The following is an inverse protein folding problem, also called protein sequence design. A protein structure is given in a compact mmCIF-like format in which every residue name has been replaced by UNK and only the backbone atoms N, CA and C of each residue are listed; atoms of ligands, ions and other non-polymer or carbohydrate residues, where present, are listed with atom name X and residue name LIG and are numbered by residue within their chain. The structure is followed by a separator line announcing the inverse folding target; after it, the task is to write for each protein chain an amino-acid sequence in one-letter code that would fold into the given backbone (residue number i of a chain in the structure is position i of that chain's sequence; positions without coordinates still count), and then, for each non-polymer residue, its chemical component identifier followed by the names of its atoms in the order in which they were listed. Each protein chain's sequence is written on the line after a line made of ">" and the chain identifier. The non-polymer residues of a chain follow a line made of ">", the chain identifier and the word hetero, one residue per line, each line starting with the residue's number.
data_IF_064512980238
#
_entry.id   IF_064512980238
#
_cell.length_a   1.000
_cell.length_b   1.000
_cell.length_c   1.000
_cell.angle_alpha   90.00
_cell.angle_beta   90.00
_cell.angle_gamma   90.00
#
_symmetry.space_group_name_H-M   'P 1'
#
loop_
_entity.id
_entity.type
_entity.pdbx_description
1 polymer ?
#
# COMPACT_ATOMS: atom_id res chain seq x y z
N UNK A 1 -7.09 -11.41 -14.02
CA UNK A 1 -5.59 -10.29 -13.83
C UNK A 1 -4.38 -11.08 -14.25
N UNK A 2 -3.53 -10.73 -15.29
CA UNK A 2 -2.34 -11.37 -16.30
C UNK A 2 -1.57 -11.82 -14.43
N UNK A 3 -0.69 -12.92 -14.34
CA UNK A 3 0.02 -13.21 -13.40
C UNK A 3 1.65 -12.14 -13.77
N UNK A 4 1.82 -11.87 -12.33
CA UNK A 4 3.25 -11.04 -12.27
C UNK A 4 3.10 -9.45 -12.91
N UNK A 5 1.67 -8.80 -12.43
CA UNK A 5 2.36 -7.45 -12.64
C UNK A 5 2.16 -6.51 -10.69
N UNK A 6 3.17 -6.81 -10.60
CA UNK A 6 3.27 -6.51 -8.91
C UNK A 6 2.55 -4.53 -9.01
N UNK A 7 3.01 -3.74 -10.24
CA UNK A 7 2.48 -2.60 -10.15
C UNK A 7 1.28 -2.11 -10.13
N UNK A 8 0.53 -3.11 -10.74
CA UNK A 8 -1.54 -3.38 -10.55
C UNK A 8 -2.13 -4.15 -9.41
N UNK A 9 -0.87 -4.36 -8.32
CA UNK A 9 -1.48 -4.70 -7.36
C UNK A 9 -1.73 -3.68 -6.19
N UNK A 10 -2.77 -3.27 -5.99
CA UNK A 10 -3.34 -1.79 -4.86
C UNK A 10 -3.03 -2.24 -3.78
N UNK A 11 -3.10 -3.70 -3.42
CA UNK A 11 -2.28 -4.22 -1.99
C UNK A 11 -1.14 -3.97 -1.82
N UNK A 12 0.09 -4.07 -2.80
CA UNK A 12 1.80 -3.88 -3.01
C UNK A 12 1.97 -2.89 -2.73
N UNK A 13 1.13 -1.66 -3.36
CA UNK A 13 1.35 -0.51 -3.38
C UNK A 13 0.62 0.47 -1.74
N UNK A 14 -0.10 -0.38 -1.46
CA UNK A 14 -0.77 0.15 0.13
C UNK A 14 0.61 -0.16 0.78
N UNK A 15 0.97 -1.58 1.09
CA UNK A 15 2.12 -2.11 1.79
C UNK A 15 3.23 -1.32 1.57
N UNK A 16 3.71 -0.74 0.55
CA UNK A 16 4.84 -0.04 0.33
C UNK A 16 4.69 1.60 0.43
N UNK A 17 3.33 2.41 0.56
CA UNK A 17 2.89 3.12 1.34
C UNK A 17 2.86 3.01 3.04
N UNK A 18 2.64 2.05 3.29
CA UNK A 18 2.56 1.97 4.84
C UNK A 18 3.89 1.71 5.38
N UNK A 19 4.50 0.97 4.39
CA UNK A 19 6.07 0.47 5.06
C UNK A 19 6.90 1.86 5.13
N UNK A 20 6.49 2.74 4.47
CA UNK A 20 7.70 3.97 3.69
C UNK A 20 7.77 5.26 4.96
N UNK A 21 6.03 5.08 5.03
CA UNK A 21 5.88 6.30 6.14
C UNK A 21 5.37 6.14 7.90
N UNK A 22 5.37 4.95 7.51
CA UNK A 22 4.69 4.87 9.39
C UNK A 22 5.52 3.27 9.68
N UNK A 23 5.82 2.56 9.12
CA UNK A 23 6.51 1.55 9.86
C UNK A 23 8.10 1.26 9.53
N UNK A 24 8.84 2.46 9.30
CA UNK A 24 10.07 2.52 8.43
C UNK A 24 11.41 3.31 9.51
N UNK A 25 12.60 2.73 9.67
CA UNK A 25 13.55 3.35 10.84
C UNK A 25 13.12 2.69 12.56
N UNK A 26 12.31 1.95 12.55
CA UNK A 26 11.52 1.04 13.55
C UNK A 26 12.04 -0.49 13.99
N UNK A 27 12.87 -0.94 15.14
CA UNK A 27 12.91 -1.93 15.39
C UNK A 27 11.79 -2.17 16.15
N UNK A 28 11.60 -3.70 16.11
CA UNK A 28 10.44 -4.09 16.64
C UNK A 28 10.98 -5.26 17.67
N UNK A 29 11.07 -5.53 18.93
CA UNK A 29 11.19 -6.26 19.90
C UNK A 29 10.48 -7.66 19.34
N UNK A 30 9.62 -7.72 19.25
CA UNK A 30 8.60 -9.36 18.59
C UNK A 30 7.72 -9.52 17.50
N UNK A 31 6.96 -10.45 17.22
CA UNK A 31 6.19 -10.31 15.81
C UNK A 31 4.61 -9.47 16.31
N UNK A 32 4.38 -9.67 17.63
CA UNK A 32 3.30 -8.84 18.04
C UNK A 32 3.40 -7.32 18.19
N UNK A 33 4.47 -7.20 18.26
CA UNK A 33 5.14 -5.61 18.04
C UNK A 33 4.84 -5.15 16.71
N UNK A 34 5.21 -5.49 15.91
CA UNK A 34 5.28 -5.95 14.14
C UNK A 34 3.72 -5.68 14.22
N UNK A 35 2.51 -6.45 14.35
CA UNK A 35 1.21 -6.90 14.08
C UNK A 35 0.89 -5.56 14.44
N UNK A 36 1.03 -4.79 15.76
CA UNK A 36 0.46 -3.69 16.46
C UNK A 36 0.91 -1.98 15.54
N UNK A 37 2.23 -2.71 15.76
CA UNK A 37 2.74 -1.41 14.00
C UNK A 37 1.82 -1.35 13.14
N UNK A 38 1.50 -2.49 12.52
CA UNK A 38 1.32 -2.24 11.25
C UNK A 38 -0.66 -2.72 11.42
N UNK A 39 -0.73 -2.28 12.46
CA UNK A 39 -2.76 -2.11 12.90
C UNK A 39 -2.77 -0.74 13.00
N UNK A 40 -1.96 -0.23 13.74
CA UNK A 40 -1.74 1.34 14.31
C UNK A 40 -1.03 2.06 13.08
N UNK A 41 -0.80 2.09 12.06
CA UNK A 41 -0.24 2.50 10.74
C UNK A 41 -1.53 2.16 9.82
N UNK A 42 -2.45 1.22 9.93
CA UNK A 42 -3.88 1.19 9.22
C UNK A 42 -4.66 2.24 9.40
N UNK A 43 -5.15 2.06 11.10
CA UNK A 43 -5.63 3.14 11.68
C UNK A 43 -5.57 4.69 11.29
N UNK A 44 -4.67 4.57 10.47
CA UNK A 44 -4.16 6.02 10.14
C UNK A 44 -4.30 6.70 9.01
N UNK A 45 -4.56 5.43 7.99
CA UNK A 45 -5.26 5.88 6.96
C UNK A 45 -6.34 6.33 6.50
N UNK A 46 -6.54 7.71 5.76
CA UNK A 46 -7.66 8.30 5.31
C UNK A 46 -8.25 7.12 3.96
N UNK A 47 -9.48 7.48 3.62
CA UNK A 47 -10.07 6.93 2.60
C UNK A 47 -9.51 7.80 1.59
N UNK A 48 -8.97 9.07 1.62
CA UNK A 48 -8.70 10.06 0.52
C UNK A 48 -6.88 9.31 0.10
N UNK A 49 -6.39 8.99 0.99
CA UNK A 49 -5.06 8.21 1.26
C UNK A 49 -5.36 6.57 0.51
N UNK A 50 -6.06 6.29 1.02
CA UNK A 50 -6.55 4.99 0.39
C UNK A 50 -6.96 4.91 -1.12
N UNK A 51 -7.87 5.70 -1.20
CA UNK A 51 -8.03 6.19 -3.04
C UNK A 51 -6.76 6.82 -3.24
N UNK A 52 -5.80 7.32 -3.07
CA UNK A 52 -4.81 8.02 -4.04
C UNK A 52 -3.81 6.88 -4.11
N UNK A 53 -3.56 6.48 -2.82
CA UNK A 53 -2.24 5.24 -3.09
C UNK A 53 -2.63 4.21 -3.86
N UNK A 54 -4.02 3.22 -3.66
CA UNK A 54 -4.35 2.40 -4.81
C UNK A 54 -4.94 3.11 -6.05
N UNK A 55 -5.06 4.20 -6.59
CA UNK A 55 -5.22 4.83 -7.81
C UNK A 55 -4.17 3.88 -8.73
N UNK A 56 -5.05 3.25 -9.87
CA UNK A 56 -4.02 2.96 -11.23
C UNK A 56 -4.07 3.66 -12.45
N UNK A 57 -2.93 4.30 -12.51
CA UNK A 57 -3.19 5.37 -13.68
C UNK A 57 -2.96 4.20 -15.42
N UNK A 58 -2.43 3.36 -15.12
CA UNK A 58 -2.42 2.53 -16.35
C UNK A 58 -3.74 2.31 -17.39
N UNK A 59 -4.86 2.40 -16.77
CA UNK A 59 -5.50 2.55 -17.79
C UNK A 59 -5.56 3.01 -18.67
N UNK A 60 -4.33 3.51 -20.02
CA UNK A 60 -4.81 4.07 -20.81
C UNK A 60 -6.02 4.25 -21.85
N UNK A 61 -6.98 5.35 -21.57
CA UNK A 61 -8.24 4.89 -22.30
C UNK A 61 -7.95 4.57 -24.16
N UNK A 62 -9.24 3.14 -24.06
CA UNK A 62 -9.24 2.43 -25.36
C UNK A 62 -8.90 3.38 -26.96
N UNK A 63 -9.07 4.58 -26.58
CA UNK A 63 -8.86 5.73 -27.62
C UNK A 63 -8.02 6.12 -28.13
N UNK A 64 -6.86 5.84 -27.75
CA UNK A 64 -5.61 5.69 -28.32
C UNK A 64 -4.79 4.65 -28.69
N UNK A 65 -6.15 3.61 -29.42
CA UNK A 65 -5.32 2.54 -30.29
C UNK A 65 -5.67 2.62 -31.59
#
# INVERSE_FOLDING_TARGET
>A
MPPYSPELNPVERLWTYLRSHYLSNRAYDGYDDLLDAGAEAWRQITPERLRSVCACDDIMPEEER
#
